data_IF_481553958531
#
_entry.id   IF_481553958531
#
_cell.length_a   1.000
_cell.length_b   1.000
_cell.length_c   1.000
_cell.angle_alpha   90.00
_cell.angle_beta   90.00
_cell.angle_gamma   90.00
#
_symmetry.space_group_name_H-M   'P 1'
#
loop_
_entity.id
_entity.type
_entity.pdbx_description
1 polymer ?
#
# COMPACT_ATOMS: atom_id res chain seq x y z
N UNK A 1 -29.82 14.52 21.51
CA UNK A 1 -28.71 14.30 20.24
C UNK A 1 -28.32 12.76 21.05
N UNK A 2 -28.21 11.71 20.11
CA UNK A 2 -28.09 10.38 20.62
C UNK A 2 -26.48 10.64 20.15
N UNK A 3 -25.68 9.95 21.61
CA UNK A 3 -23.89 10.43 21.05
C UNK A 3 -23.67 9.39 20.35
N UNK A 4 -23.43 10.00 19.06
CA UNK A 4 -22.85 8.99 17.79
C UNK A 4 -21.96 8.02 18.62
N UNK A 5 -22.67 6.60 18.37
CA UNK A 5 -21.97 4.89 18.50
C UNK A 5 -20.58 5.34 17.92
N UNK A 6 -19.36 5.16 18.71
CA UNK A 6 -18.17 5.57 18.56
C UNK A 6 -18.01 3.83 17.80
N UNK A 7 -17.50 3.58 16.31
CA UNK A 7 -17.80 2.63 15.77
C UNK A 7 -16.39 1.62 16.58
N UNK A 8 -16.15 0.54 16.31
CA UNK A 8 -14.79 -0.13 16.26
C UNK A 8 -14.43 -0.33 15.02
N UNK A 9 -12.99 -0.40 15.14
CA UNK A 9 -12.07 -0.15 13.90
C UNK A 9 -11.17 -1.61 13.60
N UNK A 10 -11.24 -2.68 12.45
CA UNK A 10 -10.70 -3.66 12.34
C UNK A 10 -9.86 -3.26 11.33
N UNK A 11 -8.46 -3.58 10.85
CA UNK A 11 -7.79 -3.17 9.88
C UNK A 11 -6.75 -4.32 9.45
N UNK A 12 -7.35 -5.30 8.17
CA UNK A 12 -6.41 -6.14 8.16
C UNK A 12 -5.54 -6.25 6.80
N UNK A 13 -3.78 -6.03 6.74
CA UNK A 13 -2.83 -5.42 6.25
C UNK A 13 -2.22 -6.79 5.29
N UNK A 14 -2.23 -7.25 4.25
CA UNK A 14 -1.16 -7.77 3.97
C UNK A 14 0.41 -7.34 2.95
N UNK A 15 1.03 -7.78 2.66
CA UNK A 15 2.23 -7.70 2.44
C UNK A 15 2.43 -7.68 0.74
N UNK A 16 2.91 -6.93 -0.27
CA UNK A 16 3.25 -7.04 -1.69
C UNK A 16 2.03 -7.46 -2.19
N UNK A 17 0.57 -7.40 -2.19
CA UNK A 17 -0.51 -8.05 -2.80
C UNK A 17 -0.84 -7.22 -3.55
N UNK A 18 -0.84 -5.63 -3.80
CA UNK A 18 -1.61 -4.90 -4.51
C UNK A 18 -2.57 -4.80 -4.71
N UNK A 19 -3.16 -5.22 -6.02
CA UNK A 19 -4.70 -5.68 -6.21
C UNK A 19 -5.09 -6.61 -7.21
N UNK A 20 -4.14 -7.60 -6.56
CA UNK A 20 -3.89 -8.73 -7.15
C UNK A 20 -5.14 -9.92 -6.68
N UNK A 21 -6.47 -9.66 -6.90
CA UNK A 21 -7.34 -9.91 -5.88
C UNK A 21 -8.50 -10.16 -7.12
N UNK A 22 -9.83 -10.79 -6.97
CA UNK A 22 -10.96 -11.11 -7.32
C UNK A 22 -12.13 -9.89 -7.71
N UNK A 23 -11.97 -9.54 -6.91
CA UNK A 23 -12.70 -7.70 -6.88
C UNK A 23 -12.43 -7.02 -7.78
N UNK A 24 -10.83 -7.16 -7.80
CA UNK A 24 -10.33 -5.76 -9.10
C UNK A 24 -10.18 -6.74 -10.16
N UNK A 25 -10.68 -7.50 -10.72
CA UNK A 25 -10.62 -8.47 -11.81
C UNK A 25 -9.67 -9.47 -12.20
N UNK A 26 -8.84 -9.49 -11.06
CA UNK A 26 -7.66 -10.69 -11.51
C UNK A 26 -8.43 -12.44 -11.65
N UNK A 27 -8.17 -13.61 -12.48
CA UNK A 27 -8.07 -14.36 -12.00
C UNK A 27 -7.71 -15.26 -10.70
N UNK A 28 -7.97 -14.99 -10.00
CA UNK A 28 -7.91 -15.63 -8.68
C UNK A 28 -8.83 -15.56 -7.68
N UNK A 29 -9.71 -17.26 -7.36
CA UNK A 29 -10.04 -16.97 -6.35
C UNK A 29 -10.10 -16.47 -4.90
N UNK A 30 -11.01 -15.50 -4.39
CA UNK A 30 -11.06 -14.71 -3.45
C UNK A 30 -12.58 -14.43 -3.11
N UNK A 31 -13.29 -15.64 -2.80
CA UNK A 31 -14.95 -15.43 -2.32
C UNK A 31 -15.12 -14.16 -0.67
N UNK A 32 -13.94 -14.50 -0.30
CA UNK A 32 -15.01 -13.78 1.26
C UNK A 32 -14.15 -12.34 0.89
N UNK A 33 -12.77 -11.83 0.47
CA UNK A 33 -12.96 -10.60 -0.23
C UNK A 33 -13.72 -9.80 -1.00
N UNK A 34 -14.39 -10.90 -1.95
CA UNK A 34 -15.32 -10.26 -2.83
C UNK A 34 -16.55 -10.27 -2.01
N UNK A 35 -17.17 -10.91 -1.30
CA UNK A 35 -18.09 -10.28 -0.13
C UNK A 35 -17.89 -9.05 0.52
N UNK A 36 -16.71 -8.99 0.77
CA UNK A 36 -16.44 -7.55 1.80
C UNK A 36 -16.72 -6.04 0.67
N UNK A 37 -15.84 -6.97 -0.50
CA UNK A 37 -16.61 -5.90 -1.44
C UNK A 37 -17.94 -5.80 -1.92
N UNK A 38 -18.51 -6.52 -1.85
CA UNK A 38 -20.14 -6.60 -2.29
C UNK A 38 -20.91 -5.80 -0.74
N UNK A 39 -20.61 -6.81 -0.14
CA UNK A 39 -21.29 -6.16 1.54
C UNK A 39 -21.03 -4.03 1.45
N UNK A 40 -19.81 -3.91 1.27
CA UNK A 40 -19.18 -2.87 1.76
C UNK A 40 -18.87 -1.80 0.38
N UNK A 41 -17.69 -1.42 0.50
CA UNK A 41 -17.16 -0.22 -0.28
C UNK A 41 -15.83 -0.58 -1.19
N UNK A 42 -16.04 -0.59 -2.38
CA UNK A 42 -14.39 -0.77 -3.03
C UNK A 42 -13.66 0.27 -3.67
N UNK A 43 -12.08 0.60 -3.48
CA UNK A 43 -11.55 2.22 -3.91
C UNK A 43 -10.31 1.52 -4.95
N UNK A 44 -11.02 1.53 -6.33
CA UNK A 44 -10.64 1.66 -7.59
C UNK A 44 -9.56 1.95 -7.92
N UNK A 45 -9.16 3.26 -7.85
CA UNK A 45 -8.45 4.26 -7.82
C UNK A 45 -7.67 4.93 -6.83
N UNK A 46 -6.46 3.82 -6.70
CA UNK A 46 -6.36 4.05 -4.74
C UNK A 46 -4.85 3.54 -4.56
N UNK A 47 -3.64 4.31 -4.45
CA UNK A 47 -2.42 3.97 -4.62
C UNK A 47 -1.90 4.57 -3.29
N UNK A 48 -0.86 3.90 -3.11
CA UNK A 48 0.40 3.75 -1.95
C UNK A 48 1.54 5.58 -2.27
N UNK A 49 1.69 5.90 -1.08
CA UNK A 49 2.49 6.74 -1.25
C UNK A 49 4.12 6.60 -1.66
N UNK A 50 4.32 5.05 -1.78
CA UNK A 50 5.64 4.68 -1.29
C UNK A 50 5.30 3.18 -1.69
N UNK A 51 6.44 2.67 -2.97
CA UNK A 51 6.09 1.00 -3.44
C UNK A 51 7.75 0.79 -2.44
N UNK A 52 7.30 0.88 -1.07
CA UNK A 52 8.17 -0.08 -0.04
C UNK A 52 7.37 0.26 1.22
N UNK A 53 7.41 -1.37 1.76
CA UNK A 53 6.52 -1.34 3.32
C UNK A 53 6.46 -0.57 4.29
N UNK A 54 7.78 -0.19 4.69
CA UNK A 54 7.90 0.64 6.33
C UNK A 54 7.29 2.04 5.40
N UNK A 55 7.88 2.80 4.46
CA UNK A 55 7.35 4.10 4.12
C UNK A 55 5.90 3.97 3.83
N UNK A 56 5.36 3.54 3.03
CA UNK A 56 3.84 3.35 2.63
C UNK A 56 2.84 2.72 4.11
N UNK A 57 3.80 1.68 4.87
CA UNK A 57 2.55 1.61 6.13
C UNK A 57 2.61 3.03 7.07
N UNK A 58 3.82 3.39 7.32
CA UNK A 58 3.98 4.48 8.08
C UNK A 58 3.55 5.66 7.54
N UNK A 59 2.57 5.91 6.14
CA UNK A 59 2.09 7.03 5.43
C UNK A 59 0.29 6.60 5.68
N UNK A 60 0.30 5.41 5.61
CA UNK A 60 -1.35 5.12 6.42
C UNK A 60 -1.47 4.82 7.34
N UNK A 61 -0.95 5.26 8.55
CA UNK A 61 -0.70 5.44 9.86
C UNK A 61 -0.40 6.73 10.32
N UNK A 62 0.05 7.91 9.51
CA UNK A 62 0.45 9.17 9.63
C UNK A 62 -0.65 9.99 9.11
N UNK A 63 -0.99 9.77 7.87
CA UNK A 63 -1.84 10.55 6.93
C UNK A 63 -0.51 11.42 6.26
N UNK A 64 0.60 11.29 6.49
CA UNK A 64 1.90 11.98 5.53
C UNK A 64 2.81 11.51 4.92
N UNK A 65 3.68 12.35 3.89
CA UNK A 65 4.24 11.33 3.02
C UNK A 65 5.50 10.87 3.35
N UNK A 66 6.22 10.10 2.73
CA UNK A 66 7.56 9.54 3.40
C UNK A 66 8.92 10.40 4.02
N UNK A 67 8.60 11.60 3.48
CA UNK A 67 9.98 12.64 3.10
C UNK A 67 9.38 13.22 4.65
N UNK A 68 8.50 13.46 4.89
CA UNK A 68 7.44 14.11 5.98
C UNK A 68 7.48 13.33 7.27
N UNK A 69 7.09 12.41 6.94
CA UNK A 69 7.25 11.31 8.46
C UNK A 69 8.89 10.87 8.88
N UNK A 70 9.99 11.00 7.68
CA UNK A 70 11.12 10.24 8.22
C UNK A 70 11.33 9.27 7.78
N UNK A 71 10.34 8.31 8.01
CA UNK A 71 10.85 6.94 7.30
C UNK A 71 10.78 6.59 5.96
N UNK A 72 11.66 6.74 5.38
CA UNK A 72 12.22 7.17 3.71
C UNK A 72 12.87 5.62 3.22
N UNK A 73 13.32 4.55 4.12
CA UNK A 73 13.44 3.40 3.62
C UNK A 73 12.81 2.66 4.98
N UNK A 74 13.53 1.09 4.77
CA UNK A 74 12.86 0.10 5.47
C UNK A 74 13.46 0.07 7.08
N UNK A 75 12.46 -0.36 7.66
CA UNK A 75 12.48 0.33 9.30
C UNK A 75 13.52 -1.13 9.80
N UNK A 76 13.80 -2.24 9.38
CA UNK A 76 14.77 -3.53 9.25
C UNK A 76 15.82 -3.33 8.86
N UNK A 77 16.51 -1.76 8.01
CA UNK A 77 17.57 -1.38 7.56
C UNK A 77 17.69 0.04 8.51
N UNK A 78 17.56 0.10 9.55
CA UNK A 78 17.88 1.12 10.40
C UNK A 78 17.06 2.23 9.87
N UNK A 79 16.43 2.68 9.05
CA UNK A 79 15.10 3.97 9.09
C UNK A 79 14.08 3.95 10.26
N UNK A 80 13.89 5.25 9.82
CA UNK A 80 12.78 5.36 11.36
C UNK A 80 11.76 6.10 11.27
N UNK A 81 10.41 6.49 11.68
CA UNK A 81 9.97 7.48 11.96
C UNK A 81 10.71 9.32 12.49
N UNK A 82 10.34 9.68 12.53
CA UNK A 82 10.87 11.33 13.25
C UNK A 82 9.59 11.14 14.28
N UNK A 83 10.34 11.56 15.49
CA UNK A 83 9.81 11.74 16.66
C UNK A 83 8.59 12.52 16.81
N UNK A 84 7.84 12.03 17.39
CA UNK A 84 6.31 12.47 17.83
C UNK A 84 5.44 12.65 16.26
N UNK A 85 5.61 11.72 15.27
CA UNK A 85 4.23 11.73 14.43
C UNK A 85 3.13 11.37 14.56
N UNK A 86 2.36 11.77 14.21
CA UNK A 86 0.93 11.77 14.25
C UNK A 86 0.21 10.45 14.16
N UNK A 87 0.58 9.50 14.90
CA UNK A 87 0.58 7.60 14.61
C UNK A 87 -1.15 7.71 14.96
N UNK A 88 -1.85 7.12 14.18
CA UNK A 88 -3.38 6.48 14.06
C UNK A 88 -4.14 6.22 15.69
N UNK A 89 -2.94 5.07 15.72
CA UNK A 89 -3.08 3.89 16.98
C UNK A 89 -3.01 5.00 18.24
N UNK A 90 -1.72 5.80 18.57
CA UNK A 90 -1.99 6.58 19.70
C UNK A 90 -3.21 7.58 19.56
N UNK A 91 -3.33 8.20 18.76
CA UNK A 91 -4.49 9.35 18.46
C UNK A 91 -5.78 8.44 19.08
N UNK A 92 -5.76 7.45 18.43
CA UNK A 92 -7.29 6.39 18.71
C UNK A 92 -7.29 5.97 20.58
N UNK A 93 -6.32 5.80 21.02
CA UNK A 93 -5.99 5.43 22.07
C UNK A 93 -6.13 6.75 23.26
N UNK A 94 -6.06 7.97 22.70
CA UNK A 94 -5.81 9.39 23.58
C UNK A 94 -7.54 9.77 23.92
N UNK A 95 -8.29 9.20 22.29
CA UNK A 95 -9.80 9.83 22.50
C UNK A 95 -10.70 8.17 23.11
N UNK A 96 -9.75 7.63 24.10
CA UNK A 96 -10.54 6.14 24.39
C UNK A 96 -10.34 5.27 23.92
N UNK A 97 -9.85 4.85 22.95
CA UNK A 97 -9.86 3.56 21.88
C UNK A 97 -9.24 2.98 22.72
N UNK A 98 -9.35 1.37 23.13
CA UNK A 98 -8.46 0.37 23.00
C UNK A 98 -7.96 -0.12 21.80
N UNK A 99 -6.34 -0.09 21.91
CA UNK A 99 -5.56 -0.27 20.46
C UNK A 99 -4.68 -1.10 20.57
N UNK A 100 -4.83 -2.25 19.48
CA UNK A 100 -4.30 -3.25 19.49
C UNK A 100 -3.41 -3.44 17.85
N UNK A 101 -2.06 -4.34 18.39
CA UNK A 101 -1.58 -5.15 16.80
C UNK A 101 -1.42 -6.30 16.96
N UNK A 102 -2.09 -6.98 16.31
CA UNK A 102 -1.81 -8.44 16.19
C UNK A 102 -0.62 -8.86 14.60
N UNK A 103 -0.18 -9.21 15.00
CA UNK A 103 0.83 -10.03 13.94
C UNK A 103 2.33 -9.14 13.76
N UNK A 104 1.82 -8.59 12.48
CA UNK A 104 3.13 -8.10 11.74
C UNK A 104 2.95 -6.82 11.68
N UNK A 105 4.06 -5.88 12.23
CA UNK A 105 4.35 -4.19 11.48
C UNK A 105 5.66 -4.64 10.76
N UNK A 106 5.80 -3.04 9.98
CA UNK A 106 6.98 -2.67 9.21
C UNK A 106 7.49 -1.57 9.36
N UNK A 107 6.87 -0.50 10.30
CA UNK A 107 7.09 0.84 10.81
C UNK A 107 8.06 1.11 11.57
N UNK A 108 8.13 0.14 12.52
CA UNK A 108 9.52 0.62 13.08
C UNK A 108 10.22 -0.61 13.98
N UNK A 109 11.22 -0.54 14.75
CA UNK A 109 12.11 -2.14 14.99
C UNK A 109 11.37 -1.68 16.60
N UNK A 110 10.81 -1.23 17.02
CA UNK A 110 9.81 -1.24 18.53
C UNK A 110 8.08 -0.99 17.83
N UNK A 111 7.36 -2.01 17.96
CA UNK A 111 5.96 -2.14 17.66
C UNK A 111 5.32 -1.05 18.52
N UNK A 112 5.78 -0.99 20.16
CA UNK A 112 5.41 0.15 21.35
C UNK A 112 5.27 1.50 21.35
N UNK A 113 6.26 1.81 19.89
CA UNK A 113 6.65 2.83 19.69
C UNK A 113 5.15 3.74 18.41
N UNK A 114 4.46 2.94 18.25
CA UNK A 114 3.56 3.24 17.07
C UNK A 114 1.93 3.30 17.72
N UNK A 115 2.21 3.38 19.28
CA UNK A 115 1.07 3.96 20.09
C UNK A 115 -0.27 2.60 20.32
N UNK A 116 0.20 1.60 19.95
CA UNK A 116 -0.37 0.36 20.49
C UNK A 116 -0.43 -0.11 21.99
N UNK A 117 -1.67 -0.14 22.35
CA UNK A 117 -1.57 -0.45 24.04
C UNK A 117 -1.16 -1.83 24.67
N UNK A 118 -1.49 -2.62 23.16
CA UNK A 118 -1.43 -4.16 23.64
C UNK A 118 -0.91 -4.84 21.98
N UNK A 119 0.38 -5.67 22.21
CA UNK A 119 0.84 -6.14 20.92
C UNK A 119 0.31 -7.97 21.15
N UNK A 120 0.47 -8.38 20.17
CA UNK A 120 -0.20 -9.99 20.46
C UNK A 120 1.15 -10.19 19.03
N UNK A 121 1.88 -10.81 19.84
CA UNK A 121 2.91 -12.00 18.69
C UNK A 121 2.82 -13.36 18.96
N UNK A 122 2.69 -13.87 17.88
CA UNK A 122 2.53 -15.06 17.24
C UNK A 122 3.42 -15.66 16.97
N UNK A 123 3.32 -17.34 17.01
CA UNK A 123 4.68 -17.85 16.71
C UNK A 123 5.23 -17.40 15.08
N UNK A 124 4.72 -16.68 14.42
CA UNK A 124 5.17 -16.37 13.32
C UNK A 124 4.35 -15.26 12.25
N UNK A 125 5.07 -14.01 11.69
CA UNK A 125 4.38 -13.13 10.83
C UNK A 125 3.17 -14.18 9.77
N UNK A 126 2.94 -14.97 9.71
CA UNK A 126 1.73 -15.94 8.72
C UNK A 126 0.59 -15.61 9.28
N UNK A 127 -0.50 -15.14 8.82
CA UNK A 127 -1.75 -15.48 8.72
C UNK A 127 -2.09 -16.64 9.67
N UNK A 128 -1.52 -17.91 8.89
CA UNK A 128 -2.24 -19.21 9.80
C UNK A 128 -1.80 -18.69 11.26
N UNK A 129 -0.95 -18.23 11.94
CA UNK A 129 -0.59 -17.98 13.35
C UNK A 129 -1.04 -16.89 13.39
N UNK A 130 -1.26 -16.16 13.02
CA UNK A 130 -2.01 -14.66 13.50
C UNK A 130 -3.44 -14.79 13.67
N UNK A 131 -3.99 -15.56 12.96
CA UNK A 131 -5.47 -15.45 12.93
C UNK A 131 -5.85 -16.09 14.23
N UNK A 132 -5.48 -17.42 14.53
CA UNK A 132 -5.78 -17.50 15.84
C UNK A 132 -6.00 -16.90 16.67
N UNK A 133 -4.77 -15.72 17.02
CA UNK A 133 -4.98 -15.30 18.21
C UNK A 133 -6.24 -13.58 18.02
N UNK A 134 -6.71 -13.25 16.84
CA UNK A 134 -7.77 -12.47 16.39
C UNK A 134 -9.09 -13.23 17.03
N UNK A 135 -9.09 -14.63 16.19
CA UNK A 135 -10.27 -14.72 16.52
C UNK A 135 -10.65 -15.70 18.48
N UNK A 136 -9.30 -15.78 18.79
CA UNK A 136 -9.35 -15.63 20.01
C UNK A 136 -9.96 -14.41 20.96
N UNK A 137 -9.22 -13.62 20.66
CA UNK A 137 -9.70 -11.75 21.07
C UNK A 137 -11.09 -11.78 21.02
N UNK A 138 -11.97 -12.05 19.40
CA UNK A 138 -13.18 -11.74 19.21
C UNK A 138 -14.39 -12.48 19.81
N UNK A 139 -13.85 -14.03 20.61
CA UNK A 139 -14.45 -14.66 21.36
C UNK A 139 -14.91 -14.37 22.37
N UNK A 140 -13.16 -13.72 23.41
CA UNK A 140 -13.85 -12.97 24.68
C UNK A 140 -14.60 -11.85 24.97
N UNK A 141 -15.39 -11.06 23.55
CA UNK A 141 -16.63 -10.28 23.34
C UNK A 141 -15.30 -8.94 24.05
N UNK A 142 -14.15 -8.06 23.37
CA UNK A 142 -13.56 -7.12 23.60
C UNK A 142 -14.32 -5.98 24.29
N UNK A 143 -13.82 -5.56 25.07
CA UNK A 143 -14.35 -3.94 25.31
C UNK A 143 -14.61 -3.36 24.04
N UNK A 144 -15.55 -2.56 23.85
CA UNK A 144 -16.02 -1.35 23.16
C UNK A 144 -15.74 0.34 23.51
N UNK A 145 -15.20 1.08 22.39
CA UNK A 145 -14.76 0.54 21.47
C UNK A 145 -13.05 0.85 21.37
N UNK A 146 -12.84 -0.57 20.26
CA UNK A 146 -11.58 -0.57 19.63
C UNK A 146 -11.35 -0.46 18.58
N UNK A 147 -9.24 -0.16 18.41
CA UNK A 147 -9.13 -0.19 17.17
C UNK A 147 -7.49 -1.45 17.19
N UNK A 148 -7.76 -2.31 16.33
CA UNK A 148 -6.67 -3.55 16.40
C UNK A 148 -6.62 -3.60 14.62
N UNK A 149 -5.37 -3.61 14.64
CA UNK A 149 -4.24 -3.90 13.31
C UNK A 149 -4.15 -4.90 13.33
N UNK A 150 -4.52 -5.89 12.40
CA UNK A 150 -3.66 -7.44 11.81
C UNK A 150 -2.85 -7.48 10.67
N UNK A 151 -1.79 -7.75 11.10
CA UNK A 151 -0.76 -7.33 9.94
C UNK A 151 -0.18 -9.07 9.93
N UNK A 152 -0.59 -9.42 8.44
CA UNK A 152 -0.17 -10.49 7.59
C UNK A 152 1.52 -10.29 7.49
N UNK A 153 2.00 -11.42 6.82
CA UNK A 153 3.36 -11.54 6.28
C UNK A 153 3.18 -12.10 4.97
N UNK A 154 1.80 -12.47 4.40
CA UNK A 154 1.32 -13.24 3.80
C UNK A 154 1.06 -11.23 2.54
N UNK A 155 1.13 -11.94 1.33
CA UNK A 155 1.75 -12.47 0.34
C UNK A 155 3.42 -12.18 -0.26
N UNK A 156 4.41 -11.97 1.12
CA UNK A 156 5.71 -11.69 0.42
C UNK A 156 6.17 -13.04 0.43
N UNK A 157 7.22 -12.80 -0.34
CA UNK A 157 8.28 -14.03 -0.90
C UNK A 157 8.92 -14.37 0.49
N UNK A 158 9.15 -15.64 0.47
CA UNK A 158 9.37 -16.45 -0.57
C UNK A 158 7.75 -16.74 -1.43
N UNK A 159 7.42 -17.37 -2.38
CA UNK A 159 6.46 -18.15 -2.49
C UNK A 159 6.20 -19.49 -2.78
N UNK A 160 5.53 -20.54 -2.11
CA UNK A 160 4.71 -21.78 -2.25
C UNK A 160 5.57 -21.99 -3.48
N UNK A 161 6.07 -23.54 -3.74
CA UNK A 161 6.21 -24.00 -5.02
C UNK A 161 4.95 -24.15 -6.01
N UNK A 162 4.42 -23.92 -6.75
CA UNK A 162 3.51 -24.34 -8.17
C UNK A 162 3.92 -25.49 -9.36
N UNK A 163 3.29 -26.66 -8.43
CA UNK A 163 3.83 -27.89 -10.22
C UNK A 163 2.39 -28.45 -11.02
N UNK A 164 1.88 -27.10 -10.98
CA UNK A 164 0.53 -27.41 -11.61
C UNK A 164 0.62 -26.81 -13.84
N UNK A 165 -0.45 -26.65 -13.94
CA UNK A 165 -0.66 -26.33 -15.47
C UNK A 165 -0.68 -24.70 -15.12
N UNK A 166 -0.04 -24.24 -15.77
CA UNK A 166 -0.66 -22.98 -16.41
C UNK A 166 -0.66 -22.24 -17.44
N UNK A 167 -1.71 -22.89 -18.27
CA UNK A 167 -2.29 -22.15 -19.44
C UNK A 167 -3.14 -21.67 -19.11
N UNK A 168 -4.24 -21.93 -17.80
CA UNK A 168 -4.88 -21.17 -17.15
C UNK A 168 -4.58 -19.51 -16.41
N UNK A 169 -3.25 -19.59 -16.21
CA UNK A 169 -2.71 -18.33 -15.59
C UNK A 169 -2.73 -17.47 -16.36
N UNK A 170 -3.51 -16.18 -15.36
CA UNK A 170 -3.43 -15.22 -16.56
C UNK A 170 -1.95 -14.06 -16.23
N UNK A 171 -1.26 -14.08 -16.84
CA UNK A 171 -0.04 -13.19 -16.87
C UNK A 171 -0.31 -11.65 -16.61
N UNK A 172 0.96 -10.56 -16.16
CA UNK A 172 0.76 -9.57 -15.80
C UNK A 172 1.14 -9.20 -17.08
N UNK A 173 -0.04 -8.24 -17.96
CA UNK A 173 0.10 -6.95 -19.25
C UNK A 173 1.61 -6.81 -19.31
N UNK A 174 2.17 -6.53 -17.88
CA UNK A 174 3.81 -5.73 -17.90
C UNK A 174 5.32 -6.38 -17.94
N UNK A 175 4.77 -7.34 -18.00
CA UNK A 175 5.59 -8.65 -18.25
C UNK A 175 5.61 -9.90 -18.96
N UNK A 176 6.62 -10.84 -19.94
CA UNK A 176 6.69 -11.40 -20.95
C UNK A 176 5.62 -12.56 -20.33
N UNK A 177 5.08 -12.93 -21.27
CA UNK A 177 3.85 -14.23 -20.71
C UNK A 177 4.70 -15.18 -21.27
N UNK A 178 5.65 -15.69 -20.73
CA UNK A 178 6.01 -17.32 -20.47
C UNK A 178 5.83 -18.22 -19.65
N UNK A 179 5.74 -19.28 -19.26
CA UNK A 179 5.39 -20.06 -18.61
C UNK A 179 6.36 -20.12 -17.12
N UNK A 180 7.40 -19.83 -17.10
CA UNK A 180 8.36 -19.05 -16.00
C UNK A 180 7.43 -18.11 -15.52
N UNK A 181 6.94 -16.98 -15.97
CA UNK A 181 6.35 -16.10 -15.28
C UNK A 181 4.77 -16.47 -14.76
N UNK A 182 4.37 -17.26 -15.78
CA UNK A 182 2.92 -17.78 -14.92
C UNK A 182 3.02 -18.74 -13.82
N UNK A 183 4.08 -19.51 -13.63
CA UNK A 183 4.53 -20.37 -12.87
C UNK A 183 4.77 -19.88 -11.15
N UNK A 184 5.25 -18.13 -11.66
CA UNK A 184 5.48 -17.60 -10.37
C UNK A 184 4.52 -17.01 -9.97
N UNK A 185 3.22 -16.29 -10.94
CA UNK A 185 1.91 -16.02 -10.71
C UNK A 185 0.89 -17.01 -9.97
N UNK A 186 1.55 -18.36 -10.54
CA UNK A 186 0.03 -19.20 -9.65
C UNK A 186 1.02 -19.59 -7.98
N UNK A 187 2.25 -19.25 -7.87
CA UNK A 187 2.73 -19.53 -6.94
C UNK A 187 2.13 -18.66 -6.04
N UNK A 188 1.77 -17.17 -6.45
CA UNK A 188 1.48 -15.68 -5.59
C UNK A 188 -0.01 -16.09 -5.39
N UNK A 189 -0.41 -17.11 -6.38
CA UNK A 189 -1.93 -17.60 -6.23
C UNK A 189 -2.53 -18.11 -4.53
N UNK A 190 -1.71 -19.27 -4.61
CA UNK A 190 -1.11 -19.80 -3.47
C UNK A 190 -1.01 -19.17 -2.35
N UNK A 191 -0.61 -18.20 -2.04
CA UNK A 191 -0.58 -16.75 -0.78
C UNK A 191 -2.02 -16.20 -1.04
N UNK A 192 -2.50 -15.81 -1.74
CA UNK A 192 -4.01 -14.75 -1.85
C UNK A 192 -5.02 -15.90 -1.63
N UNK A 193 -4.89 -17.12 -1.97
CA UNK A 193 -6.26 -17.68 -1.63
C UNK A 193 -6.29 -17.84 -0.13
N UNK A 194 -5.02 -18.31 0.85
CA UNK A 194 -5.03 -18.37 1.82
C UNK A 194 -5.10 -17.28 2.67
N UNK A 195 -4.63 -16.04 2.35
CA UNK A 195 -5.34 -14.59 3.13
C UNK A 195 -6.96 -14.93 2.79
N UNK A 196 -7.00 -14.99 1.48
CA UNK A 196 -9.04 -14.65 1.46
C UNK A 196 -9.39 -15.71 2.77
N UNK A 197 -9.24 -17.08 2.64
CA UNK A 197 -9.21 -18.10 3.56
C UNK A 197 -9.61 -17.64 4.82
N UNK A 198 -8.60 -17.00 5.44
CA UNK A 198 -8.26 -16.71 6.61
C UNK A 198 -9.27 -15.22 7.11
N UNK A 199 -9.40 -14.27 5.73
CA UNK A 199 -10.17 -13.07 6.32
C UNK A 199 -11.79 -13.15 6.11
N UNK A 200 -12.06 -14.63 5.71
CA UNK A 200 -13.51 -15.56 5.81
C UNK A 200 -13.16 -15.76 6.91
N UNK A 201 -12.76 -16.47 8.11
CA UNK A 201 -12.44 -16.76 9.34
C UNK A 201 -12.81 -15.44 10.48
N UNK A 202 -12.30 -14.61 10.22
CA UNK A 202 -12.45 -13.12 10.89
C UNK A 202 -13.25 -12.59 11.16
N UNK A 203 -13.94 -12.63 9.49
CA UNK A 203 -15.30 -11.91 9.21
C UNK A 203 -16.51 -12.94 9.80
N UNK A 204 -16.28 -13.92 9.90
CA UNK A 204 -17.28 -14.75 10.48
C UNK A 204 -16.86 -14.57 11.89
N UNK A 205 -15.49 -14.77 12.89
CA UNK A 205 -15.75 -14.13 13.72
C UNK A 205 -16.46 -12.80 14.66
N UNK A 206 -16.12 -12.02 13.81
CA UNK A 206 -16.85 -10.63 13.90
C UNK A 206 -18.25 -10.63 13.97
N UNK A 207 -18.82 -11.53 13.01
CA UNK A 207 -20.87 -12.02 12.93
C UNK A 207 -21.06 -12.01 14.00
N UNK A 208 -19.96 -13.71 14.77
CA UNK A 208 -20.50 -14.75 15.86
C UNK A 208 -20.33 -14.14 16.94
N UNK A 209 -19.25 -12.70 17.42
CA UNK A 209 -19.30 -11.91 18.31
C UNK A 209 -20.30 -10.59 18.86
N UNK A 210 -21.23 -10.66 17.84
CA UNK A 210 -22.38 -9.72 17.98
C UNK A 210 -21.16 -8.24 16.92
N UNK A 211 -20.16 -8.17 16.53
CA UNK A 211 -19.37 -6.74 16.21
C UNK A 211 -19.96 -6.21 14.91
N UNK A 212 -20.89 -7.03 14.26
CA UNK A 212 -20.68 -6.88 12.78
C UNK A 212 -21.27 -4.78 12.36
N UNK A 213 -22.46 -4.95 13.29
CA UNK A 213 -23.32 -3.76 12.94
C UNK A 213 -22.17 -2.39 13.81
N UNK A 214 -21.21 -2.77 14.14
CA UNK A 214 -20.62 -1.77 15.22
C UNK A 214 -18.99 -1.78 14.89
N UNK A 215 -18.46 -2.04 13.82
CA UNK A 215 -17.06 -2.23 13.39
C UNK A 215 -17.05 -2.20 11.70
N UNK A 216 -16.08 -1.13 11.81
CA UNK A 216 -15.54 -1.09 10.46
C UNK A 216 -14.41 -1.91 9.97
N UNK A 217 -14.61 -2.84 9.46
CA UNK A 217 -13.76 -4.18 8.84
C UNK A 217 -13.20 -3.48 7.72
N UNK A 218 -12.10 -3.12 7.68
CA UNK A 218 -10.96 -2.85 6.76
C UNK A 218 -10.06 -3.96 5.91
N UNK A 219 -10.18 -4.04 4.89
CA UNK A 219 -9.04 -4.90 4.44
C UNK A 219 -7.95 -3.90 3.22
N UNK A 220 -6.75 -3.74 3.57
CA UNK A 220 -5.61 -3.23 3.00
C UNK A 220 -4.37 -4.11 2.13
N UNK A 221 -3.99 -3.25 1.00
CA UNK A 221 -2.14 -3.71 1.00
C UNK A 221 -1.31 -2.51 1.03
N UNK A 222 0.05 -2.82 1.33
CA UNK A 222 1.13 -2.05 1.88
C UNK A 222 1.03 -1.19 -0.09
N UNK A 223 1.22 -2.33 -0.92
CA UNK A 223 1.62 -1.46 -1.61
C UNK A 223 1.52 -2.82 -2.76
N UNK A 224 2.05 -2.54 -3.92
CA UNK A 224 1.77 -3.44 -5.49
C UNK A 224 2.77 -4.81 -5.55
N UNK A 225 2.40 -6.12 -5.96
CA UNK A 225 2.77 -7.37 -5.76
C UNK A 225 4.68 -7.17 -6.44
N UNK A 226 4.98 -8.20 -5.69
CA UNK A 226 6.60 -8.57 -5.58
C UNK A 226 7.02 -8.71 -7.16
N UNK A 227 6.51 -8.66 -7.96
CA UNK A 227 6.83 -8.73 -9.44
C UNK A 227 8.26 -7.73 -9.91
N UNK A 228 9.17 -8.07 -10.94
CA UNK A 228 9.79 -7.03 -11.76
C UNK A 228 8.78 -6.04 -12.41
N UNK A 229 9.21 -4.25 -12.36
CA UNK A 229 8.27 -4.04 -12.25
C UNK A 229 7.33 -2.78 -11.78
N UNK A 230 7.28 -3.78 -11.33
CA UNK A 230 5.56 -3.83 -9.57
C UNK A 230 6.55 -2.96 -8.22
N UNK A 231 6.71 -3.47 -7.39
CA UNK A 231 7.80 -3.57 -6.31
C UNK A 231 9.10 -2.57 -6.12
N UNK A 232 8.84 -1.46 -5.50
CA UNK A 232 10.42 -0.60 -5.40
C UNK A 232 10.24 0.37 -6.88
N UNK A 233 9.09 0.55 -7.49
CA UNK A 233 8.34 1.33 -8.94
C UNK A 233 7.86 2.12 -8.68
N UNK A 234 7.82 3.54 -9.40
CA UNK A 234 6.54 4.24 -9.00
C UNK A 234 5.60 3.51 -10.29
N UNK A 235 5.86 2.97 -10.80
CA UNK A 235 4.73 2.31 -12.12
C UNK A 235 3.62 1.70 -11.38
N UNK A 236 2.34 1.79 -11.93
CA UNK A 236 1.08 1.38 -11.25
C UNK A 236 0.83 0.27 -10.66
N UNK A 237 1.56 -0.34 -11.29
CA UNK A 237 1.96 -2.32 -10.92
C UNK A 237 2.50 -2.08 -9.37
N UNK A 238 3.25 -1.09 -9.17
CA UNK A 238 4.25 -0.86 -7.97
C UNK A 238 3.81 -0.26 -6.51
N UNK A 239 2.62 0.65 -7.14
CA UNK A 239 1.54 1.47 -6.18
C UNK A 239 -0.01 1.69 -6.03
N UNK A 240 -0.27 0.61 -7.18
CA UNK A 240 -1.99 0.38 -7.44
C UNK A 240 -1.91 -0.55 -5.70
N UNK A 241 -2.83 -0.50 -4.94
CA UNK A 241 -3.66 -1.02 -3.58
C UNK A 241 -4.36 -1.56 -3.60
N UNK A 242 -5.34 -2.44 -2.79
CA UNK A 242 -6.69 -2.45 -2.43
C UNK A 242 -6.64 -1.85 -1.83
N UNK A 243 -8.28 -1.68 -0.88
CA UNK A 243 -8.74 -1.36 -0.01
C UNK A 243 -10.32 -1.82 -0.39
N UNK A 244 -10.95 -2.08 0.73
CA UNK A 244 -12.27 -2.78 0.71
C UNK A 244 -12.92 -2.28 2.37
N UNK A 245 -13.93 -1.56 2.43
CA UNK A 245 -14.47 -1.23 3.89
C UNK A 245 -15.67 -1.47 4.13
N UNK A 246 -16.32 -2.69 5.31
CA UNK A 246 -17.69 -2.67 5.18
C UNK A 246 -17.79 -2.36 6.68
N UNK A 247 -18.97 -1.56 7.17
CA UNK A 247 -19.36 -1.38 8.41
C UNK A 247 -20.31 0.25 8.48
N UNK A 248 -20.57 0.93 9.65
CA UNK A 248 -21.07 2.04 10.16
C UNK A 248 -20.32 3.30 9.32
N UNK A 249 -20.73 4.36 9.03
CA UNK A 249 -20.63 5.50 8.74
C UNK A 249 -20.48 5.49 6.55
N UNK A 250 -21.40 4.57 6.40
CA UNK A 250 -21.99 4.77 4.84
C UNK A 250 -21.26 3.94 3.97
N UNK A 251 -20.31 3.18 4.78
CA UNK A 251 -19.57 1.86 4.43
C UNK A 251 -20.34 0.08 3.85
N UNK A 252 -21.17 0.51 2.98
CA UNK A 252 -22.39 -0.59 2.64
C UNK A 252 -22.78 -0.35 1.40
N UNK A 253 -23.18 -1.35 1.32
CA UNK A 253 -24.03 -1.16 -0.41
C UNK A 253 -23.46 -1.23 -1.44
N UNK A 254 -22.07 -2.07 -1.63
CA UNK A 254 -21.25 -2.89 -3.09
C UNK A 254 -21.18 -1.60 -3.18
N UNK A 255 -20.25 -0.40 -2.69
CA UNK A 255 -20.49 0.87 -3.21
C UNK A 255 -18.57 0.86 -4.41
N UNK A 256 -18.73 1.08 -5.43
CA UNK A 256 -17.63 1.44 -6.18
C UNK A 256 -17.28 2.85 -6.14
N UNK A 257 -15.96 3.29 -5.53
CA UNK A 257 -15.50 4.33 -6.01
C UNK A 257 -13.76 4.60 -6.80
N UNK A 258 -14.20 5.33 -7.62
CA UNK A 258 -13.06 5.42 -9.12
C UNK A 258 -12.44 6.83 -8.36
N UNK A 259 -12.73 7.16 -7.61
CA UNK A 259 -11.91 9.11 -7.40
C UNK A 259 -10.54 8.83 -7.36
N UNK A 260 -9.59 9.43 -7.48
CA UNK A 260 -8.14 9.27 -7.50
C UNK A 260 -7.71 9.68 -5.92
N UNK A 261 -7.02 9.12 -5.16
CA UNK A 261 -6.84 8.79 -4.01
C UNK A 261 -5.39 8.27 -3.56
N UNK A 262 -5.34 8.23 -2.21
CA UNK A 262 -3.96 7.64 -1.64
C UNK A 262 -4.04 7.41 -0.33
N UNK A 263 -3.41 6.09 -0.50
CA UNK A 263 -3.34 5.36 1.22
C UNK A 263 -2.73 6.47 2.91
N UNK A 264 -2.40 7.61 2.54
CA UNK A 264 -2.27 8.80 3.23
C UNK A 264 -3.84 9.22 3.71
N UNK A 265 -4.75 8.91 2.73
CA UNK A 265 -6.57 9.25 3.04
C UNK A 265 -7.23 8.59 4.40
N UNK A 266 -6.21 7.73 4.59
CA UNK A 266 -7.09 6.70 5.55
C UNK A 266 -6.82 7.09 6.77
N UNK A 267 -5.91 7.65 7.36
CA UNK A 267 -5.93 8.23 9.00
C UNK A 267 -6.96 9.22 8.93
N UNK A 268 -6.58 10.37 8.27
CA UNK A 268 -8.01 11.13 8.49
C UNK A 268 -9.03 10.79 8.34
N UNK A 269 -9.73 9.84 7.46
CA UNK A 269 -10.93 9.38 7.25
C UNK A 269 -11.11 8.43 8.59
N UNK A 270 -10.76 7.29 9.29
CA UNK A 270 -10.93 6.91 10.74
C UNK A 270 -10.66 7.72 11.89
N UNK A 271 -9.87 9.04 11.55
CA UNK A 271 -10.58 10.25 12.65
C UNK A 271 -11.64 11.01 11.95
N UNK A 272 -12.00 11.12 10.93
CA UNK A 272 -13.22 11.80 11.00
C UNK A 272 -14.58 10.63 11.38
N UNK A 273 -14.52 9.69 11.03
CA UNK A 273 -15.53 8.51 10.98
C UNK A 273 -15.50 8.22 12.80
N UNK A 274 -14.46 8.75 13.82
CA UNK A 274 -14.59 8.55 14.98
C UNK A 274 -14.74 9.85 15.39
N UNK A 275 -15.09 11.02 14.81
CA UNK A 275 -15.46 12.44 15.44
C UNK A 275 -14.23 12.54 15.94
N UNK A 276 -13.18 12.66 15.79
CA UNK A 276 -11.81 12.88 16.44
C UNK A 276 -10.78 14.15 15.35
N UNK A 277 -10.40 14.66 15.68
CA UNK A 277 -10.07 15.99 15.12
C UNK A 277 -8.73 15.81 14.53
N UNK A 278 -8.57 15.68 13.20
CA UNK A 278 -7.59 15.71 12.47
C UNK A 278 -6.44 16.34 12.61
N UNK A 279 -5.65 15.66 12.99
CA UNK A 279 -4.25 16.55 13.03
C UNK A 279 -3.95 17.67 11.32
N UNK A 280 -3.61 18.63 12.34
CA UNK A 280 -3.50 19.77 10.74
C UNK A 280 -1.69 19.40 9.97
N UNK A 281 -1.42 18.36 10.72
CA UNK A 281 0.37 18.19 10.51
C UNK A 281 -0.12 16.60 9.25
N UNK A 282 -1.50 16.14 9.11
CA UNK A 282 -1.67 15.29 8.22
C UNK A 282 -2.08 15.99 6.89
N UNK A 283 -1.69 15.59 5.34
CA UNK A 283 -1.29 15.57 4.40
C UNK A 283 -2.91 14.99 3.65
N UNK A 284 -2.92 14.13 4.31
CA UNK A 284 -4.33 13.51 3.33
C UNK A 284 -5.98 13.61 3.71
N UNK A 285 -6.72 13.67 3.22
CA UNK A 285 -8.16 14.02 3.37
C UNK A 285 -9.04 13.11 3.80
N UNK A 286 -9.68 13.20 4.21
CA UNK A 286 -11.60 12.28 4.99
C UNK A 286 -11.65 12.17 3.56
N UNK A 287 -12.08 10.63 3.41
CA UNK A 287 -12.71 9.85 2.14
C UNK A 287 -14.68 9.71 2.42
N UNK A 288 -14.80 10.37 3.32
CA UNK A 288 -16.17 10.64 4.44
C UNK A 288 -16.91 10.90 3.00
N UNK A 289 -16.50 12.42 2.62
CA UNK A 289 -17.44 13.36 1.77
C UNK A 289 -17.85 12.29 0.54
N UNK A 290 -16.85 11.46 0.05
CA UNK A 290 -17.22 10.47 -0.72
C UNK A 290 -18.21 9.38 -0.55
N UNK A 291 -17.53 8.84 0.40
CA UNK A 291 -18.54 7.60 0.58
C UNK A 291 -20.01 8.45 0.96
N UNK A 292 -20.28 9.60 1.35
CA UNK A 292 -21.96 10.10 1.53
C UNK A 292 -22.43 10.54 0.24
N UNK A 293 -21.54 10.58 -0.87
CA UNK A 293 -21.54 11.08 -2.22
C UNK A 293 -22.19 12.62 -1.94
N UNK A 294 -21.48 13.73 -1.30
CA UNK A 294 -21.19 14.82 -1.14
C UNK A 294 -20.42 15.53 -2.18
N UNK A 295 -19.50 14.86 -2.44
CA UNK A 295 -18.27 14.80 -3.59
C UNK A 295 -17.98 13.87 -4.77
N UNK A 296 -17.19 14.21 -5.95
CA UNK A 296 -17.14 13.22 -6.68
C UNK A 296 -16.10 13.20 -6.83
N UNK A 297 -14.74 13.86 -6.27
CA UNK A 297 -13.36 14.23 -6.33
C UNK A 297 -13.00 14.22 -5.45
N UNK A 298 -11.94 13.94 -4.66
CA UNK A 298 -11.17 14.54 -3.79
C UNK A 298 -9.09 14.79 -3.37
N UNK A 299 -9.08 14.46 -5.02
CA UNK A 299 -7.68 15.09 -5.52
C UNK A 299 -7.73 15.29 -7.00
N UNK A 300 -7.14 16.77 -7.46
CA UNK A 300 -7.27 16.51 -9.09
C UNK A 300 -5.48 15.65 -9.13
N UNK A 301 -4.69 15.66 -8.60
CA UNK A 301 -3.59 14.88 -8.69
C UNK A 301 -2.76 13.80 -6.91
N UNK A 302 -2.42 13.28 -7.21
CA UNK A 302 -1.42 12.98 -5.93
C UNK A 302 -0.13 12.18 -6.58
N UNK A 303 0.69 11.86 -5.62
CA UNK A 303 2.04 12.33 -5.63
C UNK A 303 2.50 10.57 -4.54
N UNK A 304 3.41 10.58 -5.46
CA UNK A 304 4.48 9.08 -5.37
C UNK A 304 5.81 8.88 -4.69
N UNK A 305 6.24 8.55 -3.86
CA UNK A 305 7.97 8.39 -3.67
C UNK A 305 8.78 7.62 -3.69
N UNK A 306 10.13 7.31 -3.89
CA UNK A 306 11.31 6.64 -2.94
C UNK A 306 11.97 7.18 -2.73
N UNK A 307 12.68 7.15 -1.97
CA UNK A 307 14.28 7.48 -1.30
C UNK A 307 15.08 6.17 -1.38
N UNK A 308 14.87 5.12 -0.34
CA UNK A 308 15.64 4.29 0.11
C UNK A 308 14.26 2.50 0.18
N UNK A 309 15.20 1.50 -1.37
CA UNK A 309 14.58 0.25 -0.58
C UNK A 309 15.54 -0.16 0.35
N UNK A 310 16.23 -1.02 -0.92
CA UNK A 310 17.74 -1.47 0.24
C UNK A 310 18.80 -0.67 -0.71
N UNK A 311 18.61 -0.18 -1.63
CA UNK A 311 19.45 0.93 -2.05
C UNK A 311 19.11 2.23 -2.30
N UNK A 312 19.79 3.29 -2.38
CA UNK A 312 19.26 4.65 -2.13
C UNK A 312 18.64 4.49 -4.06
N UNK A 313 17.61 5.19 -4.32
CA UNK A 313 17.20 5.22 -5.54
C UNK A 313 16.04 6.16 -5.47
N UNK A 314 16.27 7.66 -5.10
CA UNK A 314 15.17 8.72 -5.33
C UNK A 314 14.36 8.87 -6.41
N UNK A 315 13.48 8.29 -6.09
CA UNK A 315 12.21 8.77 -7.10
C UNK A 315 10.93 9.64 -7.01
N UNK A 316 10.25 10.78 -7.40
CA UNK A 316 9.27 11.46 -7.22
C UNK A 316 8.65 11.16 -8.49
N UNK A 317 6.78 10.80 -7.98
CA UNK A 317 6.20 11.10 -9.65
C UNK A 317 4.77 11.75 -9.04
N UNK A 318 4.06 12.61 -10.00
CA UNK A 318 2.54 12.83 -9.86
C UNK A 318 1.84 12.14 -10.98
N UNK A 319 0.43 11.69 -10.04
CA UNK A 319 -0.54 11.16 -11.08
C UNK A 319 -1.39 12.04 -11.03
N UNK A 320 -2.27 12.13 -12.07
CA UNK A 320 -3.66 12.62 -12.08
C UNK A 320 -4.60 11.58 -13.09
N UNK A 321 -5.88 11.45 -13.19
CA UNK A 321 -6.93 10.25 -13.83
C UNK A 321 -5.96 10.39 -14.97
N UNK A 322 -5.52 11.26 -15.69
CA UNK A 322 -5.13 10.76 -17.31
C UNK A 322 -3.27 10.61 -17.40
N UNK A 323 -2.74 11.72 -16.76
CA UNK A 323 -1.79 11.51 -16.67
C UNK A 323 -0.32 10.63 -15.80
N UNK A 324 0.49 10.63 -15.79
CA UNK A 324 1.70 10.02 -14.73
C UNK A 324 3.02 10.68 -15.46
N UNK A 325 3.76 11.48 -14.05
CA UNK A 325 4.96 11.99 -14.65
C UNK A 325 5.90 10.93 -13.50
N UNK A 326 6.79 11.01 -13.95
CA UNK A 326 7.95 10.24 -12.96
C UNK A 326 9.33 10.68 -13.32
N UNK A 327 9.89 11.31 -12.20
CA UNK A 327 11.21 11.90 -11.93
C UNK A 327 12.06 11.11 -11.44
N UNK A 328 13.60 10.71 -12.08
CA UNK A 328 14.38 9.99 -11.05
C UNK A 328 15.73 11.02 -10.89
N UNK A 329 15.94 10.82 -9.19
CA UNK A 329 17.37 12.05 -9.21
C UNK A 329 18.35 11.49 -9.27
N UNK A 330 18.79 10.02 -9.54
CA UNK A 330 19.87 9.28 -9.60
C UNK A 330 19.74 8.83 -11.41
N UNK A 331 20.96 8.42 -11.61
CA UNK A 331 21.34 7.62 -12.78
C UNK A 331 21.40 6.01 -12.49
N UNK A 332 20.35 5.53 -13.39
CA UNK A 332 20.21 3.96 -12.92
C UNK A 332 20.99 3.71 -14.17
N UNK A 333 21.87 2.66 -14.20
CA UNK A 333 22.34 1.84 -15.78
C UNK A 333 21.05 0.53 -15.88
N UNK A 334 19.96 0.07 -14.71
CA UNK A 334 18.71 -0.84 -14.91
C UNK A 334 17.79 -0.11 -14.88
N UNK A 335 16.45 -0.48 -15.44
CA UNK A 335 15.56 0.03 -16.42
C UNK A 335 14.56 -0.15 -14.44
N UNK A 336 14.21 -1.67 -14.35
CA UNK A 336 14.13 -2.13 -12.61
C UNK A 336 15.08 -1.96 -11.84
N UNK A 337 14.37 -1.98 -10.64
CA UNK A 337 15.31 -1.68 -9.33
C UNK A 337 15.96 -3.14 -9.24
N UNK A 338 16.72 -3.61 -8.99
CA UNK A 338 17.31 -4.80 -8.40
C UNK A 338 16.46 -5.25 -6.78
N UNK A 339 16.43 -4.62 -6.46
CA UNK A 339 15.44 -4.16 -5.07
C UNK A 339 14.12 -5.35 -5.01
N UNK A 340 13.69 -5.85 -5.73
CA UNK A 340 12.37 -6.88 -6.01
C UNK A 340 13.07 -8.33 -5.24
N UNK A 341 12.70 -9.00 -4.77
CA UNK A 341 13.44 -9.94 -4.08
C UNK A 341 13.50 -11.32 -5.32
N UNK A 342 14.72 -12.31 -5.04
CA UNK A 342 14.11 -13.63 -6.19
C UNK A 342 13.14 -14.32 -6.38
N UNK A 343 12.86 -14.78 -7.56
CA UNK A 343 11.88 -15.33 -8.24
C UNK A 343 12.17 -15.55 -9.69
N UNK A 344 11.70 -16.64 -9.87
CA UNK A 344 11.18 -17.03 -11.34
C UNK A 344 11.33 -15.67 -12.26
N UNK A 345 10.43 -14.72 -12.19
CA UNK A 345 10.43 -13.50 -12.86
C UNK A 345 11.48 -12.80 -13.19
N UNK A 346 11.67 -12.75 -12.04
CA UNK A 346 12.87 -11.73 -12.16
C UNK A 346 14.48 -12.53 -13.19
N UNK A 347 14.39 -13.98 -12.85
CA UNK A 347 15.81 -14.12 -13.86
C UNK A 347 14.67 -14.25 -15.11
N UNK A 348 13.84 -14.59 -15.39
CA UNK A 348 13.32 -13.97 -16.61
C UNK A 348 13.68 -12.75 -17.41
N UNK A 349 13.06 -11.28 -16.59
CA UNK A 349 13.53 -10.00 -16.31
C UNK A 349 14.88 -9.91 -16.55
N UNK A 350 15.96 -10.89 -16.31
CA UNK A 350 17.42 -10.32 -15.90
C UNK A 350 17.95 -11.13 -17.61
N UNK A 351 17.49 -12.40 -18.08
CA UNK A 351 17.67 -13.31 -19.13
C UNK A 351 17.09 -12.39 -20.58
N UNK A 352 16.26 -11.81 -20.39
CA UNK A 352 15.43 -10.85 -21.09
C UNK A 352 16.29 -9.28 -21.63
N UNK A 353 17.54 -8.77 -20.30
CA UNK A 353 18.21 -7.84 -20.28
C UNK A 353 17.37 -6.66 -19.42
N UNK A 354 16.27 -6.66 -19.14
CA UNK A 354 15.58 -5.53 -18.48
C UNK A 354 16.65 -5.41 -17.44
N UNK A 355 17.85 -6.00 -16.82
CA UNK A 355 18.49 -5.12 -16.12
C UNK A 355 19.96 -4.97 -16.51
N UNK A 356 19.46 -4.42 -18.44
CA UNK A 356 21.09 -4.26 -19.03
C UNK A 356 20.66 -2.55 -19.48
N UNK A 357 18.98 -1.92 -19.09
CA UNK A 357 19.27 -0.74 -19.82
C UNK A 357 19.22 0.32 -19.01
N UNK A 358 19.76 1.72 -19.19
CA UNK A 358 19.89 2.61 -18.35
C UNK A 358 18.54 2.91 -18.26
N UNK A 359 18.21 3.63 -17.03
CA UNK A 359 16.57 4.40 -16.59
C UNK A 359 16.59 6.13 -17.17
N UNK A 360 15.69 6.14 -17.90
CA UNK A 360 15.68 7.58 -18.16
C UNK A 360 15.13 8.53 -16.73
N UNK A 361 15.74 9.63 -17.04
CA UNK A 361 15.54 10.57 -15.61
C UNK A 361 14.38 11.17 -15.76
N UNK A 362 13.59 11.09 -16.94
CA UNK A 362 11.92 11.69 -16.65
C UNK A 362 11.67 10.54 -17.60
N UNK A 363 9.95 10.72 -17.16
CA UNK A 363 9.15 9.84 -17.77
C UNK A 363 7.47 10.41 -17.67
N UNK A 364 6.90 9.88 -18.53
CA UNK A 364 5.45 10.73 -19.03
C UNK A 364 4.93 9.87 -19.47
N UNK A 365 3.58 9.57 -19.16
CA UNK A 365 2.53 8.24 -19.49
C UNK A 365 1.24 9.42 -19.76
N UNK A 366 0.36 8.95 -20.63
CA UNK A 366 -1.20 8.87 -21.07
C UNK A 366 -1.89 7.62 -20.62
N UNK A 367 -2.03 7.47 -19.31
CA UNK A 367 -2.26 6.22 -18.84
C UNK A 367 -4.08 5.93 -19.76
N UNK A 368 -4.53 6.70 -19.92
CA UNK A 368 -5.99 6.61 -20.88
C UNK A 368 -5.39 5.71 -22.10
N UNK A 369 -4.30 5.83 -22.82
CA UNK A 369 -4.17 5.47 -23.96
C UNK A 369 -2.60 4.44 -24.09
N UNK A 370 -2.26 4.63 -22.56
CA UNK A 370 -1.35 3.44 -22.63
C UNK A 370 -0.95 3.10 -21.15
N UNK A 371 -1.96 2.13 -20.11
CA UNK A 371 -2.44 1.96 -18.99
C UNK A 371 -1.54 1.21 -18.15
N UNK A 372 -0.44 0.44 -19.12
CA UNK A 372 0.48 -0.48 -18.54
C UNK A 372 2.01 0.88 -18.98
N UNK A 373 1.78 1.73 -19.55
CA UNK A 373 3.18 2.56 -18.82
C UNK A 373 4.39 1.99 -19.93
N UNK A 374 3.94 1.68 -21.24
CA UNK A 374 5.20 1.18 -22.34
C UNK A 374 5.37 2.04 -22.85
N UNK A 375 5.71 3.19 -23.09
CA UNK A 375 5.56 4.32 -24.26
C UNK A 375 6.35 5.71 -23.05
N UNK A 376 7.42 6.17 -22.89
CA UNK A 376 7.59 7.16 -22.79
C UNK A 376 7.39 8.49 -23.39
N UNK A 377 6.58 9.61 -23.43
CA UNK A 377 5.65 10.45 -23.81
C UNK A 377 6.95 11.39 -23.62
N UNK A 378 8.27 11.79 -22.87
CA UNK A 378 8.95 13.19 -22.62
C UNK A 378 9.46 13.48 -23.79
N UNK A 379 9.50 13.17 -24.75
CA UNK A 379 10.43 13.45 -26.02
C UNK A 379 9.20 13.65 -27.21
N UNK A 380 7.64 13.20 -27.05
CA UNK A 380 6.88 13.54 -28.16
C UNK A 380 6.47 15.25 -27.83
N UNK A 381 6.77 16.24 -29.44
CA UNK A 381 6.29 17.35 -29.25
C UNK A 381 5.17 17.54 -29.25
N UNK A 382 3.98 16.80 -29.08
CA UNK A 382 2.83 16.55 -28.63
C UNK A 382 1.76 16.98 -27.47
N UNK A 383 3.22 16.68 -26.40
CA UNK A 383 3.10 16.15 -25.14
C UNK A 383 3.96 17.51 -24.11
N UNK A 384 4.30 18.39 -24.79
CA UNK A 384 5.19 18.71 -24.25
C UNK A 384 4.40 19.80 -23.08
N UNK A 385 3.32 20.67 -23.45
CA UNK A 385 2.55 21.44 -22.40
C UNK A 385 2.15 20.80 -21.24
N UNK A 386 1.60 19.27 -21.56
CA UNK A 386 1.31 18.43 -19.99
C UNK A 386 2.68 18.05 -19.56
N UNK A 387 3.79 17.53 -20.27
CA UNK A 387 4.87 17.73 -19.58
C UNK A 387 5.28 19.20 -18.57
N UNK A 388 5.39 20.01 -19.23
CA UNK A 388 5.94 20.70 -18.36
C UNK A 388 4.81 21.36 -17.44
N UNK A 389 3.52 21.29 -17.27
CA UNK A 389 2.56 21.21 -16.31
C UNK A 389 3.03 19.97 -14.82
N UNK A 390 3.06 18.98 -15.67
CA UNK A 390 3.28 17.80 -14.92
C UNK A 390 4.69 17.92 -13.62
N UNK A 391 5.50 18.58 -14.46
CA UNK A 391 7.21 19.25 -13.87
C UNK A 391 6.54 19.70 -12.68
N UNK A 392 6.08 20.99 -12.96
CA UNK A 392 5.90 22.03 -12.57
C UNK A 392 4.72 21.72 -11.09
N UNK A 393 3.63 20.97 -11.01
CA UNK A 393 2.91 20.33 -10.39
C UNK A 393 4.02 19.69 -9.29
N UNK A 394 4.88 18.72 -10.34
CA UNK A 394 5.23 17.51 -9.07
C UNK A 394 6.82 18.77 -8.23
N UNK A 395 7.50 19.39 -9.11
CA UNK A 395 8.25 20.51 -8.06
C UNK A 395 7.73 21.90 -7.65
N UNK A 396 6.39 21.38 -7.68
CA UNK A 396 5.84 22.88 -6.48
C UNK A 396 5.51 21.97 -4.96
N UNK A 397 5.10 20.82 -5.13
CA UNK A 397 4.76 19.72 -3.93
C UNK A 397 6.09 19.62 -3.29
N UNK A 398 7.47 19.40 -4.06
CA UNK A 398 8.41 18.90 -2.96
C UNK A 398 8.85 20.24 -2.21
N UNK A 399 8.50 21.32 -3.09
CA UNK A 399 8.76 22.30 -2.39
C UNK A 399 7.98 23.05 -0.89
N UNK A 400 6.43 23.13 -1.55
CA UNK A 400 5.82 22.65 -0.48
C UNK A 400 5.68 22.09 0.97
N UNK A 401 5.91 20.76 0.53
CA UNK A 401 6.21 19.78 1.59
C UNK A 401 7.59 19.87 2.03
N UNK A 402 8.95 20.66 1.99
CA UNK A 402 9.91 20.85 2.20
C UNK A 402 11.25 19.45 2.16
N UNK A 403 10.42 18.75 1.03
CA UNK A 403 11.50 17.41 0.50
C UNK A 403 13.20 17.61 0.67
N UNK A 404 13.76 16.83 0.96
CA UNK A 404 15.22 17.15 1.46
C UNK A 404 15.98 16.78 -0.31
N UNK A 405 15.37 16.64 -1.08
CA UNK A 405 15.91 15.97 -2.53
C UNK A 405 15.93 17.69 -3.21
N UNK A 406 15.22 18.33 -2.91
CA UNK A 406 15.33 19.85 -3.22
C UNK A 406 16.63 20.62 -3.37
N UNK A 407 17.23 20.00 -2.13
CA UNK A 407 18.71 20.20 -1.41
C UNK A 407 19.81 19.73 -2.03
N UNK A 408 19.49 18.26 -3.08
CA UNK A 408 20.48 16.86 -3.15
C UNK A 408 20.12 16.07 -2.37
N UNK A 409 21.55 14.98 -2.27
CA UNK A 409 21.67 14.19 -1.72
C UNK A 409 21.03 13.92 -0.39
N UNK A 410 20.08 13.07 -0.36
CA UNK A 410 19.51 13.25 1.02
C UNK A 410 19.93 11.61 2.00
N UNK A 411 21.45 11.81 2.53
CA UNK A 411 22.25 10.58 3.48
C UNK A 411 21.25 9.90 4.39
N UNK A 412 21.57 8.32 4.28
CA UNK A 412 21.06 7.61 5.19
C UNK A 412 21.48 7.71 6.40
N UNK A 413 20.48 7.27 7.28
CA UNK A 413 20.58 7.09 9.15
C UNK A 413 22.26 6.31 9.04
N UNK A 414 23.14 6.70 9.80
CA UNK A 414 24.39 6.58 10.52
C UNK A 414 24.42 5.04 10.73
N UNK A 415 23.47 4.13 11.42
CA UNK A 415 22.80 2.84 11.81
C UNK A 415 22.68 2.06 10.22
N UNK A 416 21.79 2.53 9.11
CA UNK A 416 21.41 2.01 8.08
C UNK A 416 22.11 1.48 7.46
N UNK A 417 21.58 0.04 6.97
CA UNK A 417 22.16 -0.77 5.93
C UNK A 417 21.75 -0.49 4.16
N UNK A 418 22.59 0.15 3.52
CA UNK A 418 22.14 0.71 2.29
C UNK A 418 23.33 -0.37 1.44
N UNK A 419 22.44 -0.97 0.26
CA UNK A 419 23.06 -1.89 -0.73
C UNK A 419 23.49 -1.19 -1.77
N UNK A 420 24.84 -1.19 -2.33
CA UNK A 420 25.14 -0.63 -3.74
C UNK A 420 24.08 -0.55 -4.79
N UNK A 421 23.71 0.96 -4.89
CA UNK A 421 22.86 0.69 -6.14
C UNK A 421 23.01 0.09 -7.25
N UNK A 422 23.97 -0.81 -8.13
CA UNK A 422 24.56 -1.43 -9.17
C UNK A 422 24.26 -3.18 -8.47
N UNK A 423 24.16 -3.40 -7.39
CA UNK A 423 23.67 -4.96 -6.84
C UNK A 423 22.34 -5.46 -7.10
N UNK A 424 22.46 -6.72 -7.69
CA UNK A 424 21.61 -7.30 -8.20
C UNK A 424 20.55 -7.92 -7.76
N UNK A 425 20.83 -8.09 -6.12
CA UNK A 425 19.69 -8.71 -4.92
C UNK A 425 19.73 -7.17 -3.95
N UNK A 426 18.32 -7.34 -3.44
CA UNK A 426 18.41 -5.91 -2.11
C UNK A 426 19.69 -6.68 -1.15
#
# INVERSE_FOLDING_TARGET
MEKEKKPNILVIITHDTGRHLGCYGRKVETPNLNRLADEGVIFTNLFCTAPQCSPSRASLLTGRYPHNHGLIGLAHRGFSLNIEEPLLPALLADAGYSTYLFGFQHESSNPHSLGYQKVFKAKSNSCLHVTPLVLDFLAEKPKKPFFMMVGFSETHRPFPEYDGPVDDIEGFPYLPDVEDVRRDIASLNILVRRVDEKIGEILRAVEDAGLKDDTLVVFTTDHGVAFPGAKATLYDPGVEISMLMRGPGGFEGGKRIDALLSNLDFAPTILDLCGIPIPTKMQGKSMLPLIRGEVDKLHEWIFVEQTYHAAYDPLRGVRTERFKYIRSFEKRPFWFPPNVDGGLSKEVARRLGYFNRPRPSEMLFDLHADPIERKNLVDDPNYAETLERMRTILKNWMRRTADPLVKGYVPPPPDAVVTPPDSYTP
#
